data_IF_300916496992
#
_entry.id   IF_300916496992
#
_cell.length_a   1.000
_cell.length_b   1.000
_cell.length_c   1.000
_cell.angle_alpha   90.00
_cell.angle_beta   90.00
_cell.angle_gamma   90.00
#
_symmetry.space_group_name_H-M   'P 1'
#
loop_
_entity.id
_entity.type
_entity.pdbx_description
1 polymer ?
#
# COMPACT_ATOMS: atom_id res chain seq x y z
N UNK A 1 -8.38 16.10 -16.07
CA UNK A 1 -8.43 17.59 -15.55
C UNK A 1 -7.27 17.90 -14.75
N UNK A 2 -6.96 19.17 -14.42
CA UNK A 2 -5.90 19.79 -13.67
C UNK A 2 -6.36 19.52 -12.08
N UNK A 3 -8.19 19.00 -11.61
CA UNK A 3 -8.08 18.90 -10.40
C UNK A 3 -7.31 17.34 -10.31
N UNK A 4 -7.68 16.51 -10.98
CA UNK A 4 -7.14 15.38 -10.62
C UNK A 4 -5.70 15.07 -10.12
N UNK A 5 -5.26 16.07 -11.09
CA UNK A 5 -3.61 15.92 -10.75
C UNK A 5 -2.85 16.14 -9.40
N UNK A 6 -4.10 17.46 -9.29
CA UNK A 6 -4.37 18.23 -7.66
C UNK A 6 -4.22 16.88 -6.38
N UNK A 7 -5.25 16.48 -7.03
CA UNK A 7 -6.27 14.98 -6.13
C UNK A 7 -5.10 13.74 -5.73
N UNK A 8 -4.32 13.78 -6.82
CA UNK A 8 -3.71 12.69 -7.35
C UNK A 8 -2.25 12.80 -6.40
N UNK A 9 -1.53 14.06 -6.92
CA UNK A 9 -0.09 14.34 -6.23
C UNK A 9 -0.10 15.35 -5.14
N UNK A 10 -1.24 15.74 -4.64
CA UNK A 10 -1.22 16.21 -3.25
C UNK A 10 -0.92 17.76 -3.09
N UNK A 11 -0.02 18.37 -3.61
CA UNK A 11 0.55 19.38 -4.04
C UNK A 11 0.84 20.03 -5.58
N UNK A 12 0.68 21.27 -4.93
CA UNK A 12 0.34 22.03 -6.08
C UNK A 12 1.68 22.09 -7.01
N UNK A 13 2.76 22.33 -5.77
CA UNK A 13 4.66 21.79 -6.61
C UNK A 13 4.57 20.79 -7.20
N UNK A 14 4.09 19.19 -6.67
CA UNK A 14 4.22 18.09 -7.71
C UNK A 14 3.37 17.92 -9.17
N UNK A 15 2.15 18.92 -8.44
CA UNK A 15 1.27 19.00 -9.89
C UNK A 15 2.40 20.19 -11.17
N UNK A 16 2.80 20.92 -10.57
CA UNK A 16 3.21 21.67 -11.33
C UNK A 16 4.46 21.50 -12.33
N UNK A 17 4.98 20.74 -11.34
CA UNK A 17 5.94 19.56 -12.37
C UNK A 17 6.09 18.82 -12.94
N UNK A 18 5.24 17.83 -12.74
CA UNK A 18 4.25 16.71 -13.48
C UNK A 18 3.63 17.32 -14.87
N UNK A 19 3.11 18.39 -14.37
CA UNK A 19 2.27 19.34 -16.10
C UNK A 19 3.17 20.40 -16.23
N UNK A 20 4.45 20.48 -15.92
CA UNK A 20 5.55 21.25 -16.79
C UNK A 20 5.04 22.77 -16.64
N UNK A 21 4.36 23.41 -15.77
CA UNK A 21 3.67 24.46 -15.80
C UNK A 21 3.78 25.16 -14.40
N UNK A 22 4.46 26.64 -13.94
CA UNK A 22 4.37 27.31 -13.05
C UNK A 22 3.11 26.98 -12.28
N UNK A 23 3.46 26.97 -11.00
CA UNK A 23 1.91 27.05 -9.74
C UNK A 23 1.12 27.73 -9.62
N UNK A 24 1.35 29.09 -9.93
CA UNK A 24 0.67 29.81 -10.15
C UNK A 24 -0.43 29.68 -11.35
N UNK A 25 0.19 29.08 -12.37
CA UNK A 25 -1.03 28.49 -13.62
C UNK A 25 -1.79 27.63 -12.89
N UNK A 26 -1.24 26.75 -11.91
CA UNK A 26 -1.51 25.44 -11.90
C UNK A 26 -3.25 26.25 -10.62
N UNK A 27 -2.53 27.01 -9.63
CA UNK A 27 -4.04 27.56 -8.96
C UNK A 27 -4.80 28.22 -9.50
N UNK A 28 -4.90 29.33 -10.17
CA UNK A 28 -5.39 30.21 -11.11
C UNK A 28 -6.57 28.78 -12.11
N UNK A 29 -6.24 27.48 -12.76
CA UNK A 29 -6.47 27.04 -13.49
C UNK A 29 -7.58 26.27 -12.41
N UNK A 30 -7.40 25.30 -11.23
CA UNK A 30 -7.89 24.89 -10.13
C UNK A 30 -9.31 26.08 -9.66
N UNK A 31 -9.40 27.48 -9.41
CA UNK A 31 -10.09 28.14 -9.24
C UNK A 31 -10.89 28.57 -10.42
N UNK A 32 -10.22 28.55 -11.67
CA UNK A 32 -11.49 28.65 -12.94
C UNK A 32 -12.15 27.12 -12.86
N UNK A 33 -11.77 25.50 -12.93
CA UNK A 33 -12.16 24.19 -12.41
C UNK A 33 -13.20 24.34 -11.63
N UNK A 34 -12.69 25.46 -10.59
CA UNK A 34 -14.17 25.30 -9.44
C UNK A 34 -15.25 26.06 -9.84
N UNK A 35 -15.07 26.72 -10.52
CA UNK A 35 -16.22 27.39 -11.23
C UNK A 35 -17.06 27.01 -12.29
N UNK A 36 -16.48 26.15 -13.05
CA UNK A 36 -17.01 25.53 -14.27
C UNK A 36 -17.48 24.21 -13.68
N UNK A 37 -17.33 23.49 -12.83
CA UNK A 37 -17.79 22.44 -12.21
C UNK A 37 -18.50 23.04 -11.11
N UNK A 38 -18.97 23.55 -10.77
CA UNK A 38 -19.93 24.34 -9.26
C UNK A 38 -18.87 23.22 -8.16
N UNK A 39 -17.80 23.15 -8.39
CA UNK A 39 -17.31 22.02 -6.83
C UNK A 39 -16.09 22.75 -5.65
N UNK A 40 -15.96 23.10 -4.91
CA UNK A 40 -14.98 23.57 -4.08
C UNK A 40 -14.08 22.67 -3.75
N UNK A 41 -12.74 22.95 -4.05
CA UNK A 41 -11.88 21.91 -3.45
C UNK A 41 -10.99 22.23 -1.93
N UNK A 42 -11.23 21.30 -1.23
CA UNK A 42 -10.99 21.42 -0.11
C UNK A 42 -9.74 20.85 0.57
N UNK A 43 -8.96 21.31 1.26
CA UNK A 43 -7.84 20.60 1.78
C UNK A 43 -8.08 19.75 3.01
N UNK A 44 -8.28 18.42 3.23
CA UNK A 44 -7.63 18.05 4.68
C UNK A 44 -6.92 16.99 5.14
N UNK A 45 -6.04 16.90 6.16
CA UNK A 45 -5.24 16.22 6.30
C UNK A 45 -4.07 15.99 5.19
N UNK A 46 -3.47 17.03 4.80
CA UNK A 46 -2.74 16.76 2.78
C UNK A 46 -3.73 16.08 2.38
N UNK A 47 -4.70 15.59 2.30
CA UNK A 47 -5.17 15.41 1.03
C UNK A 47 -6.19 16.32 0.46
N UNK A 48 -6.80 16.46 -1.18
CA UNK A 48 -7.47 16.99 -1.55
C UNK A 48 -8.55 16.30 -1.25
N UNK A 49 -9.85 17.01 -1.40
CA UNK A 49 -11.02 16.78 -1.49
C UNK A 49 -12.33 17.31 -2.06
N UNK A 50 -13.16 16.78 -2.83
CA UNK A 50 -14.23 17.63 -3.67
C UNK A 50 -15.58 18.18 -2.82
N UNK A 51 -15.79 18.90 -2.77
CA UNK A 51 -17.37 19.59 -2.12
C UNK A 51 -18.04 20.00 -3.12
N UNK A 52 -19.50 19.57 -3.33
CA UNK A 52 -20.55 19.98 -3.98
C UNK A 52 -20.84 18.95 -4.83
N UNK A 53 -21.42 19.27 -5.90
CA UNK A 53 -22.32 18.49 -7.11
C UNK A 53 -21.06 17.87 -8.02
N UNK A 54 -20.69 16.70 -7.92
CA UNK A 54 -19.33 16.73 -8.97
C UNK A 54 -20.04 15.67 -10.51
N UNK A 55 -20.85 15.74 -10.68
CA UNK A 55 -21.65 14.80 -11.92
C UNK A 55 -20.92 15.17 -12.70
N UNK A 56 -20.80 16.41 -13.13
CA UNK A 56 -20.34 17.07 -14.61
C UNK A 56 -19.04 16.89 -14.53
N UNK A 57 -18.48 16.96 -13.59
CA UNK A 57 -17.10 16.71 -13.41
C UNK A 57 -16.67 15.13 -13.41
N UNK A 58 -17.28 14.32 -13.22
CA UNK A 58 -17.26 12.85 -13.04
C UNK A 58 -17.87 12.46 -14.56
N UNK A 59 -18.37 13.10 -14.98
CA UNK A 59 -18.55 12.71 -16.66
C UNK A 59 -17.21 13.44 -17.63
N UNK A 60 -17.09 14.05 -16.96
CA UNK A 60 -15.16 14.83 -17.47
C UNK A 60 -14.31 13.63 -17.66
N UNK A 61 -14.34 13.29 -16.14
CA UNK A 61 -13.06 12.25 -16.20
C UNK A 61 -13.12 10.90 -16.69
N UNK A 62 -14.67 10.36 -16.69
CA UNK A 62 -14.98 9.38 -17.21
C UNK A 62 -14.54 9.72 -19.06
N UNK A 63 -15.11 10.39 -19.34
CA UNK A 63 -14.47 10.64 -20.93
C UNK A 63 -12.80 10.92 -20.72
N UNK A 64 -12.06 11.56 -20.18
CA UNK A 64 -10.66 11.53 -20.07
C UNK A 64 -9.71 10.07 -19.72
N UNK A 65 -10.85 9.42 -19.38
CA UNK A 65 -10.41 8.08 -18.74
C UNK A 65 -10.23 7.15 -19.86
N UNK A 66 -11.48 6.97 -20.58
CA UNK A 66 -11.68 6.22 -21.77
C UNK A 66 -10.62 6.83 -22.86
N UNK A 67 -10.88 8.03 -23.12
CA UNK A 67 -9.38 8.67 -23.78
C UNK A 67 -8.34 7.74 -23.60
N UNK A 68 -7.70 8.23 -22.33
CA UNK A 68 -6.41 7.43 -21.85
C UNK A 68 -6.21 5.75 -22.28
N UNK A 69 -7.52 5.14 -21.86
CA UNK A 69 -7.29 3.66 -22.07
C UNK A 69 -7.22 3.49 -24.06
N UNK A 70 -7.95 4.31 -24.76
CA UNK A 70 -7.69 4.03 -26.25
C UNK A 70 -6.87 4.75 -26.80
N UNK A 71 -6.34 5.63 -26.58
CA UNK A 71 -5.40 6.73 -27.57
C UNK A 71 -3.98 6.60 -27.29
N UNK A 72 -3.85 5.68 -26.36
CA UNK A 72 -2.59 5.26 -25.91
C UNK A 72 -1.60 6.80 -24.80
N UNK A 73 -2.51 7.18 -24.60
CA UNK A 73 -1.93 8.58 -23.27
C UNK A 73 -1.72 7.64 -22.27
N UNK A 74 -0.42 7.84 -21.49
CA UNK A 74 0.19 7.58 -20.26
C UNK A 74 -1.23 6.97 -19.35
N UNK A 75 -1.42 5.94 -18.91
CA UNK A 75 -2.26 5.82 -17.90
C UNK A 75 -1.37 5.94 -16.43
N UNK A 76 -2.41 6.15 -15.40
CA UNK A 76 -1.68 6.44 -14.22
C UNK A 76 -2.06 5.25 -12.85
N UNK A 77 -0.87 5.18 -12.27
CA UNK A 77 -0.31 4.09 -11.85
C UNK A 77 -0.05 4.89 -10.27
N UNK A 78 -0.67 3.78 -9.38
CA UNK A 78 0.06 4.87 -7.81
C UNK A 78 -0.17 3.48 -6.80
N UNK A 79 0.83 3.81 -6.03
CA UNK A 79 0.98 2.37 -5.12
C UNK A 79 1.41 3.22 -3.31
N UNK A 80 0.66 1.93 -2.82
CA UNK A 80 0.85 2.04 -1.02
C UNK A 80 2.55 1.99 -0.94
N UNK A 81 2.77 3.09 0.36
CA UNK A 81 3.91 3.64 0.80
C UNK A 81 5.28 2.46 0.89
N UNK A 82 4.66 1.38 1.44
CA UNK A 82 5.59 0.06 1.91
C UNK A 82 5.76 -0.94 0.82
N UNK A 83 4.65 -0.78 0.23
CA UNK A 83 5.62 -1.55 -1.81
C UNK A 83 6.21 -0.68 -2.80
N UNK A 84 6.29 0.96 -2.62
CA UNK A 84 6.77 1.79 -3.17
C UNK A 84 8.82 1.38 -3.78
N UNK A 85 9.23 1.29 -3.04
CA UNK A 85 10.70 1.01 -2.86
C UNK A 85 11.11 -0.38 -3.97
N UNK A 86 10.24 -1.40 -3.65
CA UNK A 86 10.64 -2.41 -4.26
C UNK A 86 10.25 -2.26 -5.53
N UNK A 87 9.08 -1.83 -5.96
CA UNK A 87 8.81 -1.52 -7.44
C UNK A 87 9.19 -0.06 -8.16
N UNK A 88 9.89 0.86 -7.33
CA UNK A 88 10.62 2.22 -7.73
C UNK A 88 11.47 1.89 -8.92
N UNK A 89 12.13 0.87 -8.87
CA UNK A 89 12.82 0.66 -10.02
C UNK A 89 12.21 -0.16 -11.12
N UNK A 90 10.77 -0.55 -11.54
CA UNK A 90 10.05 -1.19 -12.61
C UNK A 90 9.89 0.07 -13.73
N UNK A 91 10.35 -0.47 -14.79
CA UNK A 91 9.78 0.37 -16.28
C UNK A 91 8.21 0.03 -16.17
N UNK A 92 7.46 0.88 -16.02
CA UNK A 92 6.24 0.94 -16.37
C UNK A 92 5.70 1.32 -18.20
N UNK A 93 6.52 1.06 -18.97
CA UNK A 93 6.01 1.52 -20.25
C UNK A 93 4.68 2.42 -20.89
N UNK A 94 3.62 2.23 -20.51
CA UNK A 94 2.47 3.63 -20.75
C UNK A 94 1.94 4.05 -19.91
N UNK A 95 2.48 3.47 -19.07
CA UNK A 95 2.27 4.13 -17.39
C UNK A 95 3.06 5.29 -16.72
N UNK A 96 2.14 6.24 -16.12
CA UNK A 96 3.21 7.24 -15.48
C UNK A 96 2.45 7.33 -13.48
N UNK A 97 3.41 7.25 -13.02
CA UNK A 97 3.40 7.29 -11.67
C UNK A 97 3.06 8.61 -11.09
N UNK A 98 2.46 8.60 -9.78
CA UNK A 98 2.12 9.42 -8.69
C UNK A 98 3.49 9.38 -8.38
N UNK A 99 2.63 9.97 -6.45
CA UNK A 99 3.86 9.88 -5.70
C UNK A 99 4.34 8.34 -4.91
N UNK A 100 3.51 7.31 -5.33
CA UNK A 100 3.82 6.16 -4.62
C UNK A 100 3.97 6.22 -3.07
N UNK A 101 2.72 6.70 -2.37
CA UNK A 101 2.89 6.56 -1.00
C UNK A 101 1.59 6.88 -0.13
N UNK A 102 0.59 6.46 -0.72
CA UNK A 102 -0.45 6.38 -0.42
C UNK A 102 -0.67 5.46 1.46
N UNK A 103 -0.81 6.62 2.22
CA UNK A 103 -0.80 5.48 3.59
C UNK A 103 -2.34 5.31 3.89
N UNK A 104 -3.13 5.83 3.19
CA UNK A 104 -4.83 5.14 3.63
C UNK A 104 -5.15 3.98 2.54
N UNK A 105 -6.40 3.57 2.68
CA UNK A 105 -6.85 2.43 2.27
C UNK A 105 -7.75 2.76 1.42
N UNK A 106 -8.60 3.63 1.74
CA UNK A 106 -9.97 4.09 1.72
C UNK A 106 -9.41 4.82 -0.20
N UNK A 107 -8.69 5.92 0.30
CA UNK A 107 -8.05 7.06 -0.84
C UNK A 107 -7.70 6.48 -2.08
N UNK A 108 -6.93 5.29 -2.75
CA UNK A 108 -6.60 5.43 -3.45
C UNK A 108 -8.15 4.21 -4.44
N UNK A 109 -8.87 3.59 -3.44
CA UNK A 109 -10.21 3.58 -4.22
C UNK A 109 -10.76 4.49 -4.13
N UNK A 110 -10.95 5.83 -3.99
CA UNK A 110 -11.81 6.72 -4.26
C UNK A 110 -11.22 7.30 -5.95
N UNK A 111 -9.81 7.17 -5.76
CA UNK A 111 -9.18 7.95 -6.96
C UNK A 111 -9.84 6.68 -8.44
N UNK A 112 -9.63 5.42 -8.14
CA UNK A 112 -9.94 4.91 -8.96
C UNK A 112 -11.46 4.62 -9.51
N UNK A 113 -12.05 5.05 -8.47
CA UNK A 113 -14.01 4.92 -8.80
C UNK A 113 -13.70 6.60 -8.95
N UNK A 114 -13.52 7.19 -8.81
CA UNK A 114 -13.51 9.01 -9.49
C UNK A 114 -12.68 8.91 -11.01
N UNK A 115 -12.11 7.74 -11.26
CA UNK A 115 -11.25 7.95 -12.78
C UNK A 115 -10.18 8.80 -12.55
N UNK A 116 -9.66 9.33 -11.60
CA UNK A 116 -8.42 10.10 -11.49
C UNK A 116 -7.18 9.26 -11.57
N UNK A 117 -7.10 8.12 -11.16
CA UNK A 117 -6.04 6.83 -11.31
C UNK A 117 -6.79 5.68 -12.17
N UNK A 118 -5.62 5.19 -12.09
CA UNK A 118 -5.91 3.44 -13.64
C UNK A 118 -5.92 2.60 -13.03
N UNK A 119 -5.00 2.38 -12.42
CA UNK A 119 -4.30 1.08 -11.17
C UNK A 119 -3.75 1.42 -10.19
N UNK A 120 -3.89 1.01 -9.15
CA UNK A 120 -3.31 1.18 -7.81
C UNK A 120 -2.65 -0.44 -7.16
N UNK A 121 -1.66 -0.49 -6.88
CA UNK A 121 -1.06 -1.67 -6.41
C UNK A 121 -0.95 -1.78 -4.98
N UNK A 122 -1.56 -2.87 -4.02
CA UNK A 122 -2.30 -2.56 -2.74
C UNK A 122 -1.63 -3.91 -2.10
N UNK A 123 -1.11 -3.98 -0.56
CA UNK A 123 -1.22 -5.48 0.03
C UNK A 123 -2.23 -5.82 0.45
N UNK A 124 -2.23 -7.23 0.15
CA UNK A 124 -2.97 -8.56 0.68
C UNK A 124 -2.90 -8.38 2.70
N UNK A 125 -4.01 -8.64 3.33
CA UNK A 125 -4.93 -9.04 2.89
C UNK A 125 -6.24 -8.13 2.42
N UNK A 126 -5.90 -6.20 2.59
CA UNK A 126 -6.57 -5.35 2.19
C UNK A 126 -6.87 -5.06 0.95
N UNK A 127 -7.07 -5.75 0.09
CA UNK A 127 -7.48 -5.69 -1.82
C UNK A 127 -9.09 -5.80 -1.07
N UNK A 128 -9.46 -4.24 -2.28
CA UNK A 128 -10.71 -4.36 -2.54
C UNK A 128 -11.78 -5.82 -2.70
N UNK A 129 -12.79 -5.44 -2.02
CA UNK A 129 -14.26 -7.21 -2.15
C UNK A 129 -15.00 -6.56 -3.05
N UNK A 130 -15.22 -5.47 -3.57
CA UNK A 130 -16.54 -4.48 -4.16
C UNK A 130 -16.33 -5.04 -6.00
N UNK A 131 -17.27 -5.16 -6.08
CA UNK A 131 -17.53 -5.76 -7.54
C UNK A 131 -17.01 -4.83 -8.65
N UNK A 132 -16.78 -3.41 -8.32
CA UNK A 132 -16.52 -2.11 -8.85
C UNK A 132 -14.89 -2.84 -9.52
N UNK A 133 -14.52 -3.27 -8.75
CA UNK A 133 -12.70 -3.16 -8.77
C UNK A 133 -12.54 -4.81 -9.35
N UNK A 134 -11.56 -5.26 -9.96
CA UNK A 134 -10.79 -6.27 -10.31
C UNK A 134 -9.44 -6.34 -9.63
N UNK A 135 -9.20 -7.35 -8.56
CA UNK A 135 -7.68 -7.46 -8.11
C UNK A 135 -7.28 -8.63 -8.72
N UNK A 136 -5.66 -8.29 -9.06
CA UNK A 136 -4.57 -9.57 -9.35
C UNK A 136 -3.89 -9.69 -8.50
N UNK A 137 -3.97 -10.71 -7.36
CA UNK A 137 -2.74 -10.84 -6.45
C UNK A 137 -1.67 -11.56 -7.73
N UNK A 138 -0.51 -11.10 -6.81
CA UNK A 138 1.14 -11.21 -7.80
C UNK A 138 1.50 -11.85 -6.71
N UNK A 139 2.01 -11.89 -5.45
CA UNK A 139 2.75 -12.52 -4.79
C UNK A 139 1.91 -12.93 -3.56
N UNK A 140 2.48 -14.02 -2.47
CA UNK A 140 1.91 -13.94 -1.30
C UNK A 140 3.19 -14.69 -0.71
N UNK A 141 3.06 -14.28 0.75
CA UNK A 141 4.09 -14.48 1.76
C UNK A 141 4.21 -14.11 3.23
N UNK A 142 4.94 -15.01 3.78
CA UNK A 142 4.32 -14.59 5.24
C UNK A 142 4.84 -13.25 5.96
N UNK A 143 3.89 -13.31 7.11
CA UNK A 143 3.58 -12.62 8.03
C UNK A 143 5.35 -12.57 8.81
N UNK A 144 6.42 -11.41 9.16
CA UNK A 144 7.12 -11.56 10.08
C UNK A 144 7.06 -10.43 10.82
N UNK A 145 7.14 -11.04 12.38
CA UNK A 145 7.68 -9.73 13.43
C UNK A 145 9.53 -9.70 13.30
N UNK A 146 9.78 -8.38 13.03
CA UNK A 146 11.52 -7.83 13.05
C UNK A 146 11.65 -7.40 15.00
N UNK A 147 12.27 -7.33 15.40
CA UNK A 147 13.21 -7.06 16.52
C UNK A 147 14.58 -6.24 15.88
N UNK A 148 14.97 -5.30 17.10
CA UNK A 148 16.79 -5.30 17.01
C UNK A 148 17.04 -6.66 17.35
N UNK A 149 18.63 -6.75 17.06
CA UNK A 149 19.36 -8.09 17.09
C UNK A 149 19.09 -8.44 18.70
N UNK A 150 19.68 -7.18 19.31
CA UNK A 150 19.97 -7.08 21.24
C UNK A 150 18.65 -7.28 21.36
N UNK A 151 17.27 -7.63 20.62
CA UNK A 151 16.00 -8.28 21.75
C UNK A 151 16.19 -9.40 22.17
N UNK A 152 15.45 -9.32 23.82
CA UNK A 152 15.86 -10.49 24.45
C UNK A 152 14.78 -11.69 23.71
N UNK A 153 13.80 -11.60 23.25
CA UNK A 153 13.42 -12.77 22.19
C UNK A 153 14.14 -13.64 21.11
N UNK A 154 15.20 -13.14 20.66
CA UNK A 154 16.22 -13.73 19.97
C UNK A 154 16.73 -14.83 20.99
N UNK A 155 17.26 -15.23 22.05
CA UNK A 155 18.05 -15.86 22.92
C UNK A 155 16.71 -16.80 22.98
N UNK A 156 15.38 -17.14 22.89
CA UNK A 156 14.32 -18.00 22.80
C UNK A 156 14.92 -18.85 21.25
N UNK A 157 15.66 -18.48 20.51
CA UNK A 157 15.87 -18.92 19.26
C UNK A 157 14.63 -20.15 18.28
N UNK A 158 14.22 -21.18 18.22
CA UNK A 158 13.25 -22.14 17.59
C UNK A 158 12.11 -22.80 18.62
N UNK A 159 12.12 -22.44 20.39
CA UNK A 159 11.23 -22.27 21.35
C UNK A 159 10.37 -21.16 21.49
N UNK A 160 10.79 -19.94 20.49
CA UNK A 160 9.99 -18.70 20.36
C UNK A 160 8.29 -18.91 19.87
N UNK A 161 7.41 -18.58 20.65
CA UNK A 161 6.20 -18.72 20.49
C UNK A 161 5.35 -17.09 20.40
N UNK A 162 4.18 -17.32 19.81
CA UNK A 162 3.25 -16.12 20.03
C UNK A 162 3.31 -15.63 21.22
N UNK A 163 2.96 -16.41 22.20
CA UNK A 163 2.61 -15.79 23.79
C UNK A 163 3.79 -15.31 24.38
N UNK A 164 5.38 -15.34 23.86
CA UNK A 164 6.25 -14.75 24.54
C UNK A 164 6.44 -13.46 23.54
N UNK A 165 5.77 -13.52 22.19
CA UNK A 165 6.04 -11.68 21.29
C UNK A 165 4.40 -11.47 22.10
N UNK A 166 3.67 -11.75 22.44
CA UNK A 166 2.56 -10.71 22.76
C UNK A 166 2.86 -10.19 24.25
N UNK A 167 4.34 -10.23 24.64
CA UNK A 167 4.63 -9.78 26.00
C UNK A 167 5.30 -8.20 25.88
N UNK A 168 5.52 -8.14 24.33
CA UNK A 168 6.06 -7.30 23.81
C UNK A 168 5.18 -6.23 22.92
N UNK A 169 5.77 -4.72 23.12
CA UNK A 169 4.86 -3.49 22.05
C UNK A 169 5.20 -3.69 20.77
N UNK A 170 4.42 -3.44 19.74
CA UNK A 170 4.47 -3.74 18.57
C UNK A 170 4.35 -2.14 17.61
N UNK A 171 5.39 -2.04 16.91
CA UNK A 171 5.03 -0.78 16.66
C UNK A 171 4.18 -0.59 15.42
N UNK A 172 3.38 0.85 16.14
CA UNK A 172 2.13 1.22 15.52
C UNK A 172 1.78 1.17 13.84
N UNK A 173 0.73 0.54 13.01
CA UNK A 173 0.65 0.41 11.72
C UNK A 173 0.15 2.18 11.64
N UNK A 174 0.12 2.72 10.64
CA UNK A 174 -0.24 4.03 9.90
C UNK A 174 -1.91 4.16 10.33
N UNK A 175 -2.45 4.66 10.40
CA UNK A 175 -3.67 4.84 11.02
C UNK A 175 -4.37 4.54 9.66
N UNK A 176 -5.57 3.61 9.66
CA UNK A 176 -6.50 3.30 8.42
C UNK A 176 -5.68 2.31 6.85
N UNK A 177 -4.47 2.42 7.67
CA UNK A 177 -3.81 1.50 6.08
C UNK A 177 -4.22 0.65 5.99
N UNK A 178 -4.03 -0.66 7.08
CA UNK A 178 -4.54 -2.28 6.76
C UNK A 178 -5.67 -2.35 7.86
N UNK A 179 -6.78 -1.90 7.58
CA UNK A 179 -8.04 -2.53 8.40
C UNK A 179 -8.51 -4.26 8.58
N UNK A 180 -7.90 -5.01 7.36
CA UNK A 180 -8.25 -6.19 7.54
C UNK A 180 -7.07 -7.02 8.31
N UNK A 181 -6.06 -6.40 7.77
CA UNK A 181 -4.54 -7.06 8.83
C UNK A 181 -4.56 -6.46 10.03
N UNK A 182 -4.99 -5.58 10.36
CA UNK A 182 -5.01 -5.10 11.45
C UNK A 182 -6.13 -5.85 12.45
N UNK A 183 -7.17 -6.43 11.86
CA UNK A 183 -8.45 -7.39 12.10
C UNK A 183 -7.67 -8.43 12.68
N UNK A 184 -7.03 -9.48 11.58
CA UNK A 184 -6.85 -10.51 11.76
C UNK A 184 -5.74 -10.38 12.86
N UNK A 185 -4.78 -9.35 12.71
CA UNK A 185 -3.40 -9.17 13.96
C UNK A 185 -3.61 -9.33 15.37
N UNK A 186 -5.08 -8.59 15.71
CA UNK A 186 -5.49 -8.31 16.91
C UNK A 186 -6.14 -9.39 17.46
N UNK A 187 -6.88 -10.37 16.13
CA UNK A 187 -7.21 -11.45 16.80
C UNK A 187 -6.20 -12.70 17.16
N UNK A 188 -5.40 -12.24 16.80
CA UNK A 188 -3.95 -12.76 17.29
C UNK A 188 -3.71 -12.46 18.93
N UNK A 189 -3.87 -11.63 19.87
CA UNK A 189 -4.27 -11.15 20.60
C UNK A 189 -2.91 -9.69 20.88
N UNK A 190 -2.20 -9.63 19.41
CA UNK A 190 -1.52 -8.48 19.55
C UNK A 190 -2.56 -7.22 19.67
N UNK A 191 -1.23 -6.27 20.67
CA UNK A 191 -2.04 -4.62 20.93
C UNK A 191 -1.39 -3.73 19.97
N UNK A 192 -1.11 -2.93 18.82
CA UNK A 192 -0.83 -1.70 18.83
C UNK A 192 -0.47 -0.53 19.81
N UNK A 193 -0.97 -0.75 21.25
CA UNK A 193 -1.32 -0.04 22.06
C UNK A 193 0.08 0.08 22.85
N UNK A 194 0.90 1.07 22.70
CA UNK A 194 1.93 1.75 23.61
C UNK A 194 1.87 1.46 24.68
N UNK A 195 1.34 0.58 25.66
CA UNK A 195 0.81 -0.07 27.25
C UNK A 195 2.03 -0.91 27.39
N UNK A 196 3.16 -0.43 27.63
CA UNK A 196 4.18 -1.38 28.07
C UNK A 196 3.26 -2.04 29.49
N UNK A 197 2.61 -3.22 29.41
CA UNK A 197 2.72 -3.66 31.14
C UNK A 197 3.82 -4.00 31.58
N UNK A 198 3.50 -3.34 32.60
CA UNK A 198 4.73 -3.08 33.72
C UNK A 198 4.68 -4.48 34.69
N UNK A 199 4.98 -5.18 34.03
CA UNK A 199 4.74 -6.32 34.80
C UNK A 199 6.11 -6.62 35.40
N UNK A 200 6.36 -6.57 36.72
CA UNK A 200 7.81 -6.34 37.92
C UNK A 200 8.05 -7.88 37.83
N UNK A 201 7.83 -8.54 36.66
CA UNK A 201 8.19 -10.14 36.84
C UNK A 201 9.92 -10.40 35.87
N UNK A 202 9.95 -9.49 35.99
CA UNK A 202 11.58 -9.97 35.05
C UNK A 202 12.56 -9.47 36.13
N UNK A 203 12.72 -10.84 37.00
CA UNK A 203 13.81 -10.82 38.27
C UNK A 203 14.74 -9.47 37.94
N UNK A 204 14.87 -9.02 39.02
CA UNK A 204 16.46 -7.91 39.95
C UNK A 204 17.67 -9.22 39.61
N UNK A 205 18.38 -9.01 38.02
CA UNK A 205 19.20 -9.76 38.16
C UNK A 205 19.89 -9.04 36.91
N UNK A 206 21.23 -7.92 37.26
CA UNK A 206 21.87 -7.22 36.24
C UNK A 206 21.17 -5.66 35.76
N UNK A 207 22.32 -4.72 35.94
CA UNK A 207 21.97 -3.14 36.24
C UNK A 207 22.19 -3.21 34.40
N UNK A 208 21.75 -3.76 33.58
CA UNK A 208 21.49 -2.73 31.85
C UNK A 208 20.39 -3.55 31.50
N UNK A 209 18.87 -2.90 31.34
CA UNK A 209 17.64 -3.24 30.73
C UNK A 209 18.02 -2.66 29.58
N UNK A 210 17.60 -3.18 28.84
CA UNK A 210 17.64 -2.22 27.25
C UNK A 210 16.93 -1.64 27.12
N UNK A 211 17.23 0.16 26.23
CA UNK A 211 16.24 0.57 26.15
C UNK A 211 14.61 0.67 25.76
N UNK A 212 13.84 0.88 26.17
CA UNK A 212 12.24 1.00 25.90
C UNK A 212 12.67 0.88 24.64
N UNK A 213 12.82 1.87 23.49
CA UNK A 213 12.72 1.39 22.25
C UNK A 213 13.56 0.16 21.68
N UNK A 214 14.25 -0.24 22.13
CA UNK A 214 14.88 -1.97 21.57
C UNK A 214 13.93 -2.85 21.96
N UNK A 215 12.43 -2.76 22.87
CA UNK A 215 11.96 -3.27 23.13
C UNK A 215 10.84 -3.87 22.32
N UNK A 216 10.38 -2.87 20.97
CA UNK A 216 9.59 -2.59 20.01
C UNK A 216 9.71 -3.72 19.11
N UNK A 217 8.60 -4.39 18.76
CA UNK A 217 8.26 -5.60 17.42
C UNK A 217 8.05 -4.59 16.17
N UNK A 218 8.41 -4.71 15.45
CA UNK A 218 7.61 -4.07 13.94
C UNK A 218 7.25 -5.38 12.99
N UNK A 219 6.56 -4.82 12.18
CA UNK A 219 5.46 -5.94 11.19
C UNK A 219 6.59 -5.72 10.01
N UNK A 220 6.84 -6.82 9.33
CA UNK A 220 7.59 -7.08 7.66
C UNK A 220 7.59 -8.05 7.27
N UNK A 221 7.75 -8.20 5.92
CA UNK A 221 7.65 -9.11 5.41
C UNK A 221 8.82 -9.69 4.43
N UNK A 222 9.01 -11.25 3.91
CA UNK A 222 10.31 -11.04 2.81
C UNK A 222 10.90 -9.76 2.08
N UNK A 223 9.86 -8.95 1.44
CA UNK A 223 10.11 -7.75 0.83
C UNK A 223 10.37 -6.66 1.49
N UNK A 224 9.80 -6.79 2.51
CA UNK A 224 9.65 -5.41 3.27
C UNK A 224 11.02 -5.19 4.55
N UNK A 225 11.80 -6.32 5.08
CA UNK A 225 12.44 -6.52 6.02
C UNK A 225 13.71 -5.54 5.59
N UNK A 226 13.84 -5.57 4.94
CA UNK A 226 15.38 -4.77 3.98
C UNK A 226 15.16 -2.96 4.60
N UNK A 227 13.82 -2.64 4.28
CA UNK A 227 13.72 -1.62 4.53
C UNK A 227 13.73 -0.91 6.51
N UNK A 228 14.22 -1.74 7.22
CA UNK A 228 14.66 -1.81 8.43
C UNK A 228 16.09 -1.15 8.52
N UNK A 229 16.46 -0.60 9.98
CA UNK A 229 17.84 -0.39 10.25
C UNK A 229 18.53 -1.81 9.98
N UNK A 230 19.98 -1.94 9.71
CA UNK A 230 20.72 -2.78 9.58
C UNK A 230 20.84 -4.26 11.16
N UNK A 231 20.58 -3.41 12.22
CA UNK A 231 20.07 -4.07 13.62
C UNK A 231 19.22 -4.43 13.74
N UNK A 232 18.12 -4.55 12.40
CA UNK A 232 17.08 -5.34 12.94
C UNK A 232 16.93 -6.52 12.39
N UNK A 233 16.34 -7.81 12.57
CA UNK A 233 16.19 -8.91 12.08
C UNK A 233 14.86 -9.35 12.34
N UNK A 234 14.81 -10.75 11.68
CA UNK A 234 13.07 -11.42 11.58
C UNK A 234 13.42 -12.48 12.74
N UNK A 235 12.37 -12.54 13.71
CA UNK A 235 12.12 -13.21 14.49
C UNK A 235 12.31 -14.20 13.72
N UNK A 236 12.53 -15.87 14.63
CA UNK A 236 12.36 -16.96 14.15
C UNK A 236 10.96 -17.60 14.35
N UNK A 237 9.94 -16.53 14.44
CA UNK A 237 8.31 -16.94 14.76
C UNK A 237 7.78 -16.76 13.28
N UNK A 238 6.59 -17.80 13.17
CA UNK A 238 5.90 -17.79 12.34
C UNK A 238 4.46 -17.07 12.57
N UNK A 239 3.73 -16.17 12.16
CA UNK A 239 2.84 -15.27 11.84
C UNK A 239 1.60 -16.01 11.32
N UNK A 240 0.57 -16.56 11.72
CA UNK A 240 -0.21 -17.25 11.30
C UNK A 240 -1.41 -16.43 9.68
N UNK A 241 -0.85 -15.19 9.43
CA UNK A 241 -0.88 -14.47 8.57
C UNK A 241 -0.41 -14.58 7.12
N UNK A 242 -1.08 -14.66 6.19
CA UNK A 242 -0.47 -14.37 5.15
C UNK A 242 -0.40 -13.70 4.70
N UNK A 243 0.46 -12.46 3.83
CA UNK A 243 0.35 -11.48 3.09
C UNK A 243 0.83 -11.02 1.72
N UNK A 244 0.60 -10.37 0.70
CA UNK A 244 1.23 -10.34 -0.65
C UNK A 244 0.96 -8.91 -0.75
N UNK A 245 1.26 -8.87 -2.45
CA UNK A 245 0.87 -7.57 -3.38
C UNK A 245 -0.13 -7.89 -4.09
N UNK A 246 -1.27 -6.77 -4.54
CA UNK A 246 -2.02 -7.09 -5.65
C UNK A 246 -2.12 -5.75 -6.15
N UNK A 247 -2.26 -6.20 -8.05
CA UNK A 247 -2.65 -5.10 -8.99
C UNK A 247 -4.35 -4.62 -8.85
N UNK A 248 -4.78 -3.68 -8.54
CA UNK A 248 -6.46 -3.34 -8.50
C UNK A 248 -6.28 -2.40 -9.88
N UNK A 249 -7.78 -2.98 -10.38
CA UNK A 249 -8.45 -1.99 -11.51
C UNK A 249 -9.33 -1.91 -11.46
N UNK A 250 -10.05 -1.27 -12.13
CA UNK A 250 -11.70 -1.17 -12.54
C UNK A 250 -11.60 -2.54 -13.55
N UNK A 251 -13.00 -3.04 -12.54
CA UNK A 251 -13.30 -4.18 -13.11
C UNK A 251 -13.85 -4.08 -14.70
N UNK A 252 -14.11 -3.37 -15.31
CA UNK A 252 -14.01 -2.93 -17.04
C UNK A 252 -12.91 -2.61 -17.70
N UNK A 253 -11.37 -2.75 -17.32
CA UNK A 253 -10.40 -2.57 -17.65
C UNK A 253 -9.48 -3.90 -17.09
N UNK A 254 -10.19 -4.72 -16.43
CA UNK A 254 -9.45 -5.79 -16.39
C UNK A 254 -8.79 -6.67 -17.41
N UNK A 255 -9.44 -7.13 -18.52
CA UNK A 255 -9.41 -7.50 -19.63
C UNK A 255 -8.54 -7.06 -20.89
N UNK A 256 -8.20 -5.12 -20.72
CA UNK A 256 -7.30 -4.60 -21.24
C UNK A 256 -6.38 -4.91 -21.57
N UNK A 257 -5.63 -4.86 -22.96
CA UNK A 257 -4.12 -5.46 -23.40
C UNK A 257 -3.27 -4.65 -22.26
N UNK A 258 -3.61 -3.19 -21.79
CA UNK A 258 -2.13 -2.13 -20.82
C UNK A 258 -2.27 -2.72 -19.69
N UNK A 259 -3.25 -3.33 -19.22
CA UNK A 259 -3.46 -4.34 -17.70
C UNK A 259 -2.82 -5.13 -18.06
N UNK A 260 -2.86 -6.18 -18.95
CA UNK A 260 -1.89 -7.46 -19.03
C UNK A 260 -0.23 -7.32 -19.38
N UNK A 261 0.11 -5.75 -19.86
CA UNK A 261 1.19 -5.48 -19.83
C UNK A 261 1.82 -5.19 -18.74
N UNK A 262 1.06 -4.10 -18.02
CA UNK A 262 1.51 -4.41 -16.60
C UNK A 262 1.73 -5.21 -15.43
N UNK A 263 0.53 -5.90 -15.76
CA UNK A 263 0.60 -7.10 -14.92
C UNK A 263 1.97 -7.83 -14.89
N UNK A 264 2.06 -8.44 -16.24
CA UNK A 264 2.90 -8.78 -16.77
C UNK A 264 4.58 -8.40 -16.30
N UNK A 265 4.68 -6.95 -16.17
CA UNK A 265 6.02 -6.55 -15.55
C UNK A 265 6.11 -6.38 -14.33
N UNK A 266 5.23 -6.08 -13.95
CA UNK A 266 4.93 -6.48 -11.84
C UNK A 266 5.68 -7.87 -11.57
N UNK A 267 4.84 -9.12 -12.18
CA UNK A 267 5.07 -10.29 -12.23
C UNK A 267 6.99 -10.58 -12.92
N UNK A 268 7.18 -9.65 -13.60
CA UNK A 268 8.40 -10.62 -14.36
C UNK A 268 9.21 -9.65 -13.18
N UNK A 269 9.32 -8.61 -12.30
CA UNK A 269 10.17 -7.71 -11.89
C UNK A 269 9.72 -8.74 -10.98
N UNK A 270 9.00 -8.54 -9.94
CA UNK A 270 8.68 -9.91 -8.89
C UNK A 270 10.21 -11.11 -8.95
N UNK A 271 9.47 -12.15 -9.76
CA UNK A 271 10.63 -13.15 -10.48
C UNK A 271 11.99 -12.74 -10.26
N UNK A 272 12.22 -11.83 -11.30
CA UNK A 272 13.38 -11.28 -11.36
C UNK A 272 14.48 -11.16 -9.57
N UNK A 273 13.90 -10.26 -8.90
CA UNK A 273 14.07 -9.98 -7.83
C UNK A 273 13.75 -10.65 -6.47
N UNK A 274 12.92 -12.09 -6.40
CA UNK A 274 12.72 -12.91 -5.46
C UNK A 274 13.42 -13.86 -5.05
N UNK A 275 14.02 -14.25 -6.68
CA UNK A 275 14.72 -16.01 -6.78
C UNK A 275 15.27 -16.19 -5.58
N UNK A 276 16.05 -15.39 -4.62
CA UNK A 276 17.09 -15.72 -3.84
C UNK A 276 16.21 -15.32 -2.52
N UNK A 277 14.36 -15.07 -2.13
CA UNK A 277 14.37 -14.70 -1.16
C UNK A 277 13.16 -15.68 -0.54
N UNK A 278 13.31 -16.72 0.17
CA UNK A 278 12.78 -17.43 0.75
C UNK A 278 11.38 -17.18 0.96
N UNK A 279 10.32 -18.02 1.10
CA UNK A 279 8.97 -18.04 1.70
C UNK A 279 8.13 -17.06 0.14
N UNK A 280 8.31 -16.58 -0.52
CA UNK A 280 7.74 -15.68 -1.88
C UNK A 280 7.15 -16.40 -2.62
N UNK A 281 5.88 -16.49 -2.76
CA UNK A 281 5.29 -17.21 -4.11
C UNK A 281 4.73 -16.53 -4.56
N UNK A 282 5.15 -16.49 -5.95
CA UNK A 282 4.93 -15.72 -7.04
C UNK A 282 3.11 -16.51 -7.95
N UNK A 283 2.31 -15.48 -7.72
CA UNK A 283 0.86 -16.00 -8.00
C UNK A 283 0.86 -16.14 -10.07
N UNK A 284 1.06 -17.17 -10.43
CA UNK A 284 1.07 -17.27 -12.00
C UNK A 284 -0.52 -16.99 -12.49
N UNK A 285 -0.33 -16.52 -13.78
CA UNK A 285 -1.92 -16.87 -14.13
C UNK A 285 -2.51 -17.54 -14.34
N UNK A 286 -1.94 -18.98 -13.95
CA UNK A 286 -3.14 -20.16 -14.80
C UNK A 286 -3.51 -20.80 -12.97
N UNK A 287 -3.62 -19.93 -12.08
CA UNK A 287 -3.90 -20.02 -10.71
C UNK A 287 -5.53 -20.04 -10.79
N UNK A 288 -5.71 -19.19 -11.49
CA UNK A 288 -6.68 -18.10 -11.16
C UNK A 288 -8.27 -18.89 -12.08
N UNK A 289 -8.17 -19.98 -12.83
CA UNK A 289 -9.26 -20.65 -13.18
C UNK A 289 -9.99 -21.52 -12.03
N UNK A 290 -9.19 -21.67 -10.93
CA UNK A 290 -9.46 -22.50 -9.82
C UNK A 290 -10.22 -22.35 -8.41
N UNK A 291 -10.46 -20.82 -8.67
CA UNK A 291 -10.86 -19.76 -7.39
C UNK A 291 -12.48 -19.18 -7.91
N UNK A 292 -13.01 -19.67 -8.90
CA UNK A 292 -14.38 -19.12 -8.87
C UNK A 292 -14.87 -19.72 -8.29
N UNK A 293 -15.55 -20.07 -7.35
CA UNK A 293 -16.93 -21.07 -6.73
C UNK A 293 -17.93 -21.08 -8.07
N UNK A 294 -18.31 -22.39 -8.45
CA UNK A 294 -19.93 -22.64 -8.92
C UNK A 294 -20.83 -22.51 -8.06
N UNK A 295 -21.46 -20.94 -8.16
CA UNK A 295 -23.05 -20.97 -7.93
C UNK A 295 -23.79 -22.74 -8.25
#
# INVERSE_FOLDING_TARGET
SLFDHLQWLRTGYRASEKLQRHQSTISRAATKCQQIFDVKLVKERAEWSLSGNTVLLDAERKVHQYWRWRKGRPLRFDCQHWVRDFYSSLALGDWTTGNLNYMEYERPKDLLRSSVIDAWLCSLPDAPVESDFHVFELCSMPTLLAAKRTHPLFALGDLLTIDDALRFPVLPLPNLAFPVFQNLFSSLGFSHSGSLVSDSSFGDSCNSSPPLEDLFLGIATPLTIGAYESDWAPLPLTIPITVGDALVVRSEYATHLRTRDLLSRLLSHLDSNTGDIKDVIIVGEQTRKASVPKL
#
